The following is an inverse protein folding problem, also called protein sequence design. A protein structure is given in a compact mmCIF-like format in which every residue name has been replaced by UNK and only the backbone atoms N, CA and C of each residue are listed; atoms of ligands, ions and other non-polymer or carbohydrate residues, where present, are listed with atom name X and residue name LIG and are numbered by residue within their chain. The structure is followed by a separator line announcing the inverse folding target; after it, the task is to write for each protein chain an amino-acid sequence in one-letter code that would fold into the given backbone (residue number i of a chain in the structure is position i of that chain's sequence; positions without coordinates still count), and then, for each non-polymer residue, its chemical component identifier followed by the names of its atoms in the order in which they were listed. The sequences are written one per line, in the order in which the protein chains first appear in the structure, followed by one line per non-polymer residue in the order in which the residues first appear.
data_IF_045225977719
#
_entry.id   IF_045225977719
#
_cell.length_a   1.000
_cell.length_b   1.000
_cell.length_c   1.000
_cell.angle_alpha   90.00
_cell.angle_beta   90.00
_cell.angle_gamma   90.00
#
_symmetry.space_group_name_H-M   'P 1'
#
loop_
_entity.id
_entity.type
_entity.pdbx_description
1 polymer ?
#
# COMPACT_ATOMS: atom_id res chain seq x y z
N UNK A 1 -33.67 16.70 24.75
CA UNK A 1 -32.70 17.83 25.39
C UNK A 1 -31.59 17.52 26.30
N UNK A 2 -31.13 16.20 26.43
CA UNK A 2 -30.45 15.86 27.89
C UNK A 2 -29.02 14.90 27.65
N UNK A 3 -27.84 15.67 26.37
CA UNK A 3 -26.81 15.65 25.93
C UNK A 3 -26.16 16.75 27.17
N UNK A 4 -26.75 17.44 28.01
CA UNK A 4 -26.47 18.72 28.96
C UNK A 4 -25.32 19.11 29.63
N UNK A 5 -25.05 17.31 30.42
CA UNK A 5 -23.93 17.48 30.90
C UNK A 5 -22.67 16.42 30.61
N UNK A 6 -21.70 17.48 29.70
CA UNK A 6 -20.28 17.31 29.80
C UNK A 6 -19.94 15.67 30.08
N UNK A 7 -19.32 15.55 28.61
CA UNK A 7 -18.05 14.90 28.41
C UNK A 7 -17.05 15.45 28.76
N UNK A 8 -16.01 15.15 29.56
CA UNK A 8 -15.05 15.92 30.11
C UNK A 8 -13.85 15.94 29.02
N UNK A 9 -13.44 17.16 28.33
CA UNK A 9 -12.35 17.67 27.92
C UNK A 9 -10.67 17.11 27.54
N UNK A 10 -10.48 15.87 28.68
CA UNK A 10 -9.79 15.33 28.34
C UNK A 10 -9.11 13.53 28.94
N UNK A 11 -10.62 13.08 27.96
CA UNK A 11 -9.81 11.79 27.44
C UNK A 11 -11.05 10.99 26.66
N UNK A 12 -10.85 9.76 26.64
CA UNK A 12 -11.65 8.49 25.77
C UNK A 12 -12.68 7.88 26.10
N UNK A 13 -13.59 8.73 27.82
CA UNK A 13 -13.80 7.92 28.72
C UNK A 13 -14.99 8.72 28.37
N UNK A 14 -16.12 7.82 27.61
CA UNK A 14 -17.07 8.39 27.00
C UNK A 14 -18.49 8.62 27.97
N UNK A 15 -19.14 9.71 27.62
CA UNK A 15 -20.63 9.79 27.87
C UNK A 15 -21.77 8.45 27.13
N UNK A 16 -22.26 7.46 27.92
CA UNK A 16 -22.33 6.23 27.24
C UNK A 16 -23.77 6.05 26.99
N UNK A 17 -24.36 6.60 26.11
CA UNK A 17 -25.69 7.26 25.70
C UNK A 17 -25.62 6.98 23.91
N UNK A 18 -26.25 6.19 23.25
CA UNK A 18 -25.76 6.31 21.63
C UNK A 18 -26.46 7.19 20.81
N UNK A 19 -26.86 8.09 22.03
CA UNK A 19 -28.18 9.37 21.44
C UNK A 19 -27.00 10.08 21.32
N UNK A 20 -26.04 10.63 22.19
CA UNK A 20 -25.64 11.63 22.75
C UNK A 20 -23.87 11.64 22.16
N UNK A 21 -23.34 10.49 21.43
CA UNK A 21 -22.10 10.17 21.06
C UNK A 21 -21.15 11.13 19.89
N UNK A 22 -20.67 11.77 20.23
CA UNK A 22 -19.82 12.42 18.73
C UNK A 22 -19.07 11.54 18.32
N UNK A 23 -19.16 10.90 16.73
CA UNK A 23 -18.44 9.99 16.79
C UNK A 23 -17.95 11.12 14.55
N UNK A 24 -16.89 10.20 14.28
CA UNK A 24 -16.75 10.81 13.03
C UNK A 24 -17.45 9.99 11.46
N UNK A 25 -17.90 10.19 10.86
CA UNK A 25 -18.00 9.33 9.76
C UNK A 25 -17.25 9.12 8.57
N UNK A 26 -16.62 8.23 8.73
CA UNK A 26 -15.96 7.69 7.77
C UNK A 26 -15.86 7.55 6.56
N UNK A 27 -14.80 8.33 5.49
CA UNK A 27 -15.13 8.17 4.27
C UNK A 27 -15.60 7.11 3.28
N UNK A 28 -15.01 5.95 3.76
CA UNK A 28 -14.74 4.82 3.04
C UNK A 28 -15.97 3.75 3.32
N UNK A 29 -15.95 4.30 4.70
CA UNK A 29 -17.36 3.39 5.49
C UNK A 29 -18.53 4.13 6.24
N UNK A 30 -19.31 4.76 5.82
CA UNK A 30 -19.54 5.86 6.70
C UNK A 30 -20.54 5.81 7.69
N UNK A 31 -21.48 4.36 7.77
CA UNK A 31 -22.11 4.00 8.72
C UNK A 31 -21.52 3.24 9.57
N UNK A 32 -20.18 2.71 9.63
CA UNK A 32 -19.21 2.13 10.49
C UNK A 32 -19.62 2.34 11.80
N UNK A 33 -19.43 3.91 12.29
CA UNK A 33 -19.18 4.32 13.56
C UNK A 33 -20.71 4.41 14.31
N UNK A 34 -21.95 4.35 13.64
CA UNK A 34 -23.28 4.50 14.09
C UNK A 34 -23.69 3.12 15.22
N UNK A 35 -22.99 2.08 14.93
CA UNK A 35 -22.44 0.85 16.12
C UNK A 35 -21.93 0.45 16.81
N UNK A 36 -21.93 -0.05 17.46
CA UNK A 36 -20.47 -0.22 18.71
C UNK A 36 -20.56 -1.32 19.15
N UNK A 37 -18.92 -1.94 18.97
CA UNK A 37 -18.41 -3.16 18.92
C UNK A 37 -18.31 -3.29 20.72
N UNK A 38 -18.10 -4.18 21.48
CA UNK A 38 -17.99 -4.88 22.10
C UNK A 38 -17.15 -5.54 22.58
N UNK A 39 -16.14 -5.64 22.07
CA UNK A 39 -15.19 -7.08 22.32
C UNK A 39 -13.82 -5.89 21.66
N UNK A 40 -12.60 -6.40 22.82
CA UNK A 40 -10.93 -5.82 22.05
C UNK A 40 -10.83 -7.19 21.20
N UNK A 41 -9.37 -6.31 20.46
CA UNK A 41 -9.01 -7.05 19.85
C UNK A 41 -7.20 -6.77 20.12
N UNK A 42 -6.38 -7.67 20.62
CA UNK A 42 -5.32 -7.31 20.83
C UNK A 42 -4.58 -8.44 20.35
N UNK A 43 -3.52 -7.90 19.31
CA UNK A 43 -2.33 -8.59 18.80
C UNK A 43 -0.99 -8.77 19.85
N UNK A 44 -1.16 -10.10 20.57
CA UNK A 44 -0.05 -10.05 21.88
C UNK A 44 0.84 -11.04 20.99
N UNK A 45 0.57 -11.82 20.04
CA UNK A 45 1.72 -12.65 19.14
C UNK A 45 1.90 -12.36 17.53
N UNK A 46 2.67 -12.55 17.21
CA UNK A 46 2.56 -12.61 15.38
C UNK A 46 1.03 -13.19 15.01
N UNK A 47 0.57 -12.63 14.07
CA UNK A 47 -1.07 -12.89 13.76
C UNK A 47 -0.75 -12.92 12.20
N UNK A 48 -1.72 -13.53 11.04
CA UNK A 48 -1.76 -13.26 10.09
C UNK A 48 -3.05 -13.47 9.73
N UNK A 49 -3.70 -12.30 9.02
CA UNK A 49 -5.01 -12.30 8.75
C UNK A 49 -5.37 -12.34 7.60
N UNK A 50 -6.10 -13.24 6.77
CA UNK A 50 -6.14 -13.47 5.32
C UNK A 50 -8.07 -12.59 5.08
N UNK A 51 -7.64 -11.50 4.37
CA UNK A 51 -8.92 -10.57 3.94
C UNK A 51 -9.78 -11.36 3.41
N UNK A 52 -9.40 -12.20 2.25
CA UNK A 52 -10.42 -13.33 1.95
C UNK A 52 -11.14 -14.47 2.69
N UNK A 53 -10.74 -14.56 3.43
CA UNK A 53 -11.50 -15.44 4.91
C UNK A 53 -13.14 -14.46 5.81
N UNK A 54 -13.86 -15.21 5.03
CA UNK A 54 -15.02 -14.37 5.65
C UNK A 54 -15.00 -14.06 7.15
N UNK A 55 -14.42 -15.45 7.72
CA UNK A 55 -14.50 -15.81 9.23
C UNK A 55 -13.28 -14.72 10.03
N UNK A 56 -12.27 -13.83 9.43
CA UNK A 56 -11.20 -13.40 9.54
C UNK A 56 -11.66 -11.77 9.72
N UNK A 57 -13.04 -11.48 9.05
CA UNK A 57 -13.74 -9.99 8.80
C UNK A 57 -15.14 -9.70 9.79
N UNK A 58 -15.12 -8.93 10.53
CA UNK A 58 -16.22 -8.94 11.11
C UNK A 58 -17.53 -8.58 10.22
N UNK A 59 -17.24 -7.83 8.97
CA UNK A 59 -18.08 -8.05 8.42
C UNK A 59 -16.98 -7.33 6.67
N UNK A 60 -17.85 -7.63 5.79
CA UNK A 60 -17.46 -7.12 4.07
C UNK A 60 -18.01 -6.19 3.41
N UNK A 61 -17.59 -5.16 3.40
CA UNK A 61 -18.35 -3.68 2.49
C UNK A 61 -17.57 -4.04 0.97
N UNK A 62 -18.87 -3.96 0.16
CA UNK A 62 -18.69 -3.79 -1.13
C UNK A 62 -18.40 -2.10 -1.45
N UNK A 63 -17.71 -2.00 -2.47
CA UNK A 63 -17.07 -0.62 -3.05
C UNK A 63 -17.71 -0.79 -4.69
N UNK A 64 -18.34 0.19 -5.15
CA UNK A 64 -18.55 0.10 -6.37
C UNK A 64 -17.89 -0.20 -8.01
N UNK A 65 -16.76 0.29 -7.44
CA UNK A 65 -15.65 0.51 -8.57
C UNK A 65 -14.09 -0.04 -7.72
N UNK A 66 -14.06 -0.65 -7.05
CA UNK A 66 -13.13 -1.31 -6.01
C UNK A 66 -13.18 -2.86 -5.59
N UNK A 67 -11.89 -3.09 -4.84
CA UNK A 67 -11.89 -4.25 -4.05
C UNK A 67 -13.00 -4.00 -2.96
N UNK A 68 -13.73 -4.79 -2.43
CA UNK A 68 -14.24 -5.07 -1.23
C UNK A 68 -13.12 -4.60 -0.12
N UNK A 69 -13.78 -4.41 1.07
CA UNK A 69 -12.81 -4.21 2.49
C UNK A 69 -13.59 -5.06 2.99
N UNK A 70 -12.18 -5.98 3.92
CA UNK A 70 -12.81 -6.73 5.00
C UNK A 70 -12.78 -5.65 6.27
N UNK A 71 -13.65 -5.91 7.08
CA UNK A 71 -14.08 -5.03 7.89
C UNK A 71 -13.65 -5.77 9.24
N UNK A 72 -12.38 -5.08 10.15
CA UNK A 72 -12.51 -5.83 11.40
C UNK A 72 -12.55 -4.79 12.55
N UNK A 73 -14.05 -5.09 13.00
CA UNK A 73 -14.64 -3.80 14.00
C UNK A 73 -14.44 -3.81 15.47
N UNK A 74 -14.03 -4.01 16.56
CA UNK A 74 -13.64 -4.16 17.94
C UNK A 74 -14.03 -2.65 18.58
N UNK A 75 -14.27 -3.03 19.91
CA UNK A 75 -14.21 -1.82 21.14
C UNK A 75 -12.83 -0.97 21.00
N UNK A 76 -11.50 -1.63 21.12
CA UNK A 76 -10.68 -1.18 21.01
C UNK A 76 -9.99 -2.03 20.12
N UNK A 77 -8.73 -1.52 19.24
CA UNK A 77 -8.01 -2.79 18.39
C UNK A 77 -6.25 -2.39 18.68
N UNK A 78 -5.40 -2.83 19.16
CA UNK A 78 -4.43 -2.89 19.59
C UNK A 78 -3.41 -4.05 18.93
N UNK A 79 -2.12 -3.48 18.50
CA UNK A 79 -1.12 -4.45 18.05
C UNK A 79 0.71 -3.74 19.05
N UNK A 80 0.58 -4.81 19.77
CA UNK A 80 1.29 -4.40 20.75
C UNK A 80 2.75 -4.70 20.31
N UNK A 81 3.80 -3.82 21.30
CA UNK A 81 5.25 -3.66 21.03
C UNK A 81 5.68 -5.50 20.12
N UNK A 82 6.57 -5.08 19.70
CA UNK A 82 7.43 -6.33 18.75
C UNK A 82 6.23 -7.66 18.33
N UNK A 83 5.25 -7.37 18.27
CA UNK A 83 4.38 -7.76 17.53
C UNK A 83 4.02 -7.55 16.10
N UNK A 84 3.43 -8.43 15.35
CA UNK A 84 3.45 -8.23 13.62
C UNK A 84 2.01 -8.71 13.38
N UNK A 85 0.98 -7.70 13.20
CA UNK A 85 -0.05 -8.28 12.06
C UNK A 85 0.23 -8.17 10.46
N UNK A 86 0.41 -9.57 10.30
CA UNK A 86 0.36 -9.58 8.51
C UNK A 86 -1.18 -9.77 7.86
N UNK A 87 -0.96 -9.46 7.02
CA UNK A 87 -2.53 -8.93 6.45
C UNK A 87 -2.48 -9.53 5.16
N UNK A 88 -2.87 -10.22 4.61
CA UNK A 88 -2.83 -10.92 3.12
C UNK A 88 -4.70 -11.09 2.59
N UNK A 89 -4.73 -11.09 1.35
CA UNK A 89 -5.62 -11.45 0.48
C UNK A 89 -6.12 -10.64 -0.53
N UNK A 90 -7.28 -10.38 -1.25
CA UNK A 90 -7.29 -9.61 -2.37
C UNK A 90 -8.58 -8.93 -1.79
N UNK A 91 -8.62 -8.46 -0.60
CA UNK A 91 -10.07 -7.28 -0.27
C UNK A 91 -9.11 -6.27 0.41
N UNK A 92 -9.06 -4.91 0.73
CA UNK A 92 -8.68 -3.96 1.06
C UNK A 92 -8.99 -4.12 2.79
N UNK A 93 -8.23 -3.52 3.76
CA UNK A 93 -8.28 -4.19 5.23
C UNK A 93 -8.71 -3.24 5.95
N UNK A 94 -9.99 -2.74 6.67
CA UNK A 94 -10.40 -1.57 7.51
C UNK A 94 -10.64 -2.36 8.52
N UNK A 95 -9.08 -1.30 10.10
CA UNK A 95 -9.01 -1.95 11.42
C UNK A 95 -10.36 -0.80 12.11
N UNK A 96 -11.39 -1.12 12.46
CA UNK A 96 -12.11 -0.14 13.28
C UNK A 96 -12.44 -0.49 14.65
N UNK A 97 -11.56 1.00 15.55
CA UNK A 97 -11.96 0.76 16.82
C UNK A 97 -12.60 1.67 17.13
N UNK A 98 -13.74 1.47 17.63
CA UNK A 98 -15.09 2.14 18.15
C UNK A 98 -14.15 3.48 19.44
N UNK A 99 -13.22 2.99 20.20
CA UNK A 99 -12.91 3.81 21.25
C UNK A 99 -10.53 3.78 21.21
N UNK A 100 -10.25 3.08 20.22
CA UNK A 100 -9.16 3.33 19.96
C UNK A 100 -8.20 2.10 19.00
N UNK A 101 -7.64 2.74 18.46
CA UNK A 101 -6.57 2.00 17.40
C UNK A 101 -5.23 2.40 17.39
N UNK A 102 -4.71 1.61 18.38
CA UNK A 102 -3.16 1.74 18.66
C UNK A 102 -2.40 0.37 18.25
N UNK A 103 -1.49 1.10 17.25
CA UNK A 103 -0.54 0.47 16.46
C UNK A 103 1.08 0.69 17.05
N UNK A 104 1.42 0.10 18.22
CA UNK A 104 2.65 -0.26 18.08
C UNK A 104 3.64 -1.11 18.23
N UNK A 105 3.33 -2.00 17.72
CA UNK A 105 4.40 -3.12 16.86
C UNK A 105 3.92 -2.77 15.28
N UNK A 106 4.04 -3.85 14.55
CA UNK A 106 3.62 -3.60 12.88
C UNK A 106 2.81 -4.73 12.26
N UNK A 107 1.86 -3.30 11.44
CA UNK A 107 1.17 -3.84 10.43
C UNK A 107 1.69 -3.76 9.46
N UNK A 108 1.91 -4.98 8.71
CA UNK A 108 2.20 -5.30 7.41
C UNK A 108 1.56 -5.96 6.24
N UNK A 109 0.78 -5.51 5.57
CA UNK A 109 -0.05 -5.03 4.44
C UNK A 109 0.94 -4.54 3.19
N UNK A 110 2.09 -5.05 3.20
CA UNK A 110 3.02 -4.89 1.77
C UNK A 110 2.62 -6.19 0.70
N UNK A 111 3.11 -5.89 -0.12
CA UNK A 111 3.84 -7.01 -1.29
C UNK A 111 4.33 -7.38 -0.81
N UNK A 112 5.33 -8.45 -1.77
CA UNK A 112 5.42 -9.49 -1.82
C UNK A 112 6.22 -10.18 -3.43
N UNK A 113 7.58 -9.83 -3.36
CA UNK A 113 7.42 -10.08 -4.89
C UNK A 113 6.71 -10.05 -5.85
N UNK A 114 5.97 -10.97 -6.50
CA UNK A 114 4.83 -10.96 -7.24
C UNK A 114 3.43 -10.86 -6.87
N UNK A 115 3.38 -11.48 -5.24
CA UNK A 115 2.08 -11.35 -4.54
C UNK A 115 1.82 -9.94 -4.11
N UNK A 116 0.70 -9.65 -4.46
CA UNK A 116 -0.01 -8.22 -4.15
C UNK A 116 -0.62 -8.47 -2.62
N UNK A 117 -0.40 -7.53 -1.87
CA UNK A 117 -0.91 -7.17 -0.71
C UNK A 117 -2.46 -6.42 -0.63
N UNK A 118 -2.91 -6.65 0.61
CA UNK A 118 -4.54 -6.45 0.63
C UNK A 118 -5.10 -5.79 -0.49
N UNK A 119 -6.14 -5.74 -1.09
CA UNK A 119 -6.50 -4.67 -2.10
C UNK A 119 -5.79 -3.98 -2.97
N UNK A 120 -4.54 -4.78 -3.29
CA UNK A 120 -3.63 -4.13 -4.13
C UNK A 120 -3.99 -5.20 -5.27
N UNK A 121 -3.48 -4.51 -6.70
CA UNK A 121 -3.71 -4.92 -7.87
C UNK A 121 -4.65 -5.26 -8.51
N UNK A 122 -5.74 -4.64 -7.79
CA UNK A 122 -7.43 -4.50 -8.46
C UNK A 122 -7.06 -3.54 -9.68
N UNK A 123 -6.13 -2.50 -9.41
CA UNK A 123 -5.98 -1.72 -10.95
C UNK A 123 -4.51 -2.05 -11.32
N UNK A 124 -4.59 -1.98 -12.39
CA UNK A 124 -3.41 -2.24 -13.58
C UNK A 124 -2.94 -1.08 -14.21
N UNK A 125 -1.83 -1.07 -14.17
CA UNK A 125 -1.00 0.60 -14.69
C UNK A 125 -0.01 -0.02 -15.70
N UNK A 126 0.88 0.36 -17.07
CA UNK A 126 2.36 0.14 -17.19
C UNK A 126 1.80 -0.77 -18.02
N UNK A 127 2.93 -0.74 -18.87
CA UNK A 127 2.89 -2.02 -20.12
C UNK A 127 3.80 -2.87 -20.15
N UNK A 128 3.07 -3.80 -20.22
CA UNK A 128 4.05 -5.25 -20.67
C UNK A 128 4.41 -5.23 -22.09
N UNK A 129 5.62 -4.87 -21.99
CA UNK A 129 6.82 -5.34 -24.10
C UNK A 129 7.18 -6.40 -23.95
N UNK A 130 7.72 -6.80 -25.54
CA UNK A 130 8.57 -7.89 -25.57
C UNK A 130 10.03 -7.74 -24.85
N UNK A 131 10.47 -6.76 -24.62
CA UNK A 131 12.07 -6.21 -23.79
C UNK A 131 11.77 -6.34 -22.91
N UNK A 132 11.31 -5.50 -22.21
CA UNK A 132 11.03 -5.05 -20.81
C UNK A 132 9.40 -4.15 -20.79
N UNK A 133 8.96 -4.88 -18.73
CA UNK A 133 8.08 -3.89 -18.53
C UNK A 133 8.08 -3.12 -17.84
N UNK A 134 6.96 -2.07 -18.51
CA UNK A 134 7.24 -0.97 -17.21
C UNK A 134 6.94 -1.17 -15.91
N UNK A 135 7.20 -0.41 -14.96
CA UNK A 135 6.64 -0.25 -13.43
C UNK A 135 5.38 0.53 -13.50
N UNK A 136 4.64 0.14 -12.14
CA UNK A 136 3.54 0.56 -12.30
C UNK A 136 3.00 2.01 -11.88
N UNK A 137 2.72 2.91 -12.15
CA UNK A 137 2.12 4.02 -11.52
C UNK A 137 0.90 4.31 -10.73
N UNK A 138 1.12 4.91 -9.48
CA UNK A 138 0.17 5.61 -8.81
C UNK A 138 0.23 6.64 -8.04
N UNK A 139 0.96 6.89 -6.83
CA UNK A 139 1.06 8.38 -6.52
C UNK A 139 2.00 8.86 -7.57
N UNK A 140 2.71 8.44 -8.43
CA UNK A 140 4.03 9.14 -9.03
C UNK A 140 3.68 8.19 -10.32
N UNK A 141 4.48 8.34 -11.40
CA UNK A 141 4.24 7.94 -12.65
C UNK A 141 5.29 6.64 -12.34
N UNK A 142 4.96 5.64 -12.69
CA UNK A 142 6.15 3.98 -12.60
C UNK A 142 7.21 4.67 -14.00
N UNK A 143 8.68 3.58 -13.91
CA UNK A 143 9.28 3.50 -14.37
C UNK A 143 9.22 2.97 -15.59
N UNK A 144 9.50 3.65 -17.30
CA UNK A 144 9.35 2.76 -18.12
C UNK A 144 10.41 1.88 -18.18
N UNK A 145 10.04 0.78 -19.08
CA UNK A 145 10.94 -0.26 -19.23
C UNK A 145 12.09 -0.22 -20.41
N UNK A 146 13.75 -0.94 -20.02
CA UNK A 146 14.33 -0.03 -21.35
C UNK A 146 14.45 -0.80 -22.56
N UNK A 147 15.14 -0.44 -23.58
CA UNK A 147 15.18 -0.96 -24.76
C UNK A 147 16.80 -0.72 -25.31
N UNK A 148 16.60 -0.63 -26.55
CA UNK A 148 18.06 -0.02 -27.15
C UNK A 148 18.54 1.47 -26.23
N UNK A 149 17.45 2.01 -25.56
CA UNK A 149 17.46 3.19 -24.96
C UNK A 149 17.13 3.29 -23.23
N UNK A 150 17.87 3.69 -22.49
CA UNK A 150 16.78 3.63 -21.30
C UNK A 150 15.54 3.92 -20.93
N UNK A 151 14.69 3.22 -20.89
CA UNK A 151 13.15 3.79 -20.87
C UNK A 151 12.26 3.50 -22.06
N UNK A 152 12.74 2.86 -23.14
CA UNK A 152 12.87 2.78 -24.12
C UNK A 152 11.87 1.90 -24.87
N UNK A 153 11.78 0.93 -23.79
CA UNK A 153 10.69 -0.31 -24.44
C UNK A 153 9.08 -0.18 -24.27
N UNK A 154 8.74 0.10 -22.74
CA UNK A 154 7.19 0.27 -22.44
C UNK A 154 7.52 1.43 -21.56
N UNK A 155 6.06 1.97 -21.38
CA UNK A 155 5.50 3.10 -20.80
C UNK A 155 5.43 2.43 -19.45
N UNK A 156 5.83 3.22 -18.46
CA UNK A 156 5.61 3.08 -16.94
C UNK A 156 3.97 3.65 -16.78
N UNK A 157 3.63 2.80 -15.91
CA UNK A 157 1.86 3.44 -15.82
C UNK A 157 1.87 4.75 -15.19
N UNK A 158 0.89 5.25 -15.56
CA UNK A 158 0.45 6.95 -15.72
C UNK A 158 0.34 6.85 -13.35
N UNK A 159 0.00 8.11 -13.39
CA UNK A 159 -0.34 8.34 -11.98
C UNK A 159 -1.57 8.25 -12.03
N UNK A 160 -2.04 7.65 -11.07
CA UNK A 160 -3.76 7.47 -10.60
C UNK A 160 -4.28 8.51 -9.88
N UNK A 161 -5.26 8.50 -10.01
CA UNK A 161 -6.07 9.84 -9.08
C UNK A 161 -5.75 9.15 -7.44
N UNK A 162 -5.76 10.67 -6.17
CA UNK A 162 -5.38 10.12 -5.16
C UNK A 162 -7.02 9.53 -4.88
N UNK A 163 -6.56 9.04 -3.97
CA UNK A 163 -7.91 7.93 -3.25
C UNK A 163 -8.77 9.30 -2.59
N UNK A 164 -7.72 10.00 -1.68
CA UNK A 164 -8.81 10.93 -1.23
C UNK A 164 -9.53 11.97 -2.14
N UNK A 165 -9.51 11.96 -3.64
CA UNK A 165 -10.68 11.80 -4.59
C UNK A 165 -12.09 11.26 -5.10
N UNK A 166 -11.85 10.03 -4.62
CA UNK A 166 -12.10 9.12 -5.21
C UNK A 166 -13.06 8.42 -3.90
N UNK A 167 -14.61 7.24 -4.46
CA UNK A 167 -15.24 6.67 -3.37
C UNK A 167 -14.59 5.56 -3.29
N UNK A 168 -13.81 4.74 -3.64
CA UNK A 168 -13.15 3.65 -3.69
C UNK A 168 -11.78 3.70 -2.35
N UNK A 169 -11.52 3.03 -1.36
CA UNK A 169 -10.37 2.27 -1.10
C UNK A 169 -9.27 1.47 -2.22
N UNK A 170 -8.54 1.46 -2.35
CA UNK A 170 -8.03 0.87 -3.09
C UNK A 170 -6.12 0.68 -3.19
N UNK A 171 -5.84 -0.48 -3.01
CA UNK A 171 -4.20 -0.40 -2.76
C UNK A 171 -3.06 0.12 -4.06
N UNK A 172 -2.30 -0.30 -4.16
CA UNK A 172 -1.26 0.02 -5.38
C UNK A 172 -1.72 -0.48 -6.89
N UNK A 173 -1.44 0.19 -7.74
CA UNK A 173 -1.30 -0.81 -9.12
C UNK A 173 0.18 -1.70 -9.12
N UNK A 174 -0.84 -2.56 -9.87
CA UNK A 174 0.18 -3.63 -10.43
C UNK A 174 0.46 -3.58 -11.66
N UNK A 175 2.02 -3.99 -12.76
CA UNK A 175 1.97 -4.09 -13.65
C UNK A 175 1.45 -5.09 -14.72
N UNK A 176 0.80 -4.15 -15.81
CA UNK A 176 0.11 -4.92 -17.01
C UNK A 176 0.72 -6.32 -17.34
N UNK A 177 0.02 -7.30 -17.25
CA UNK A 177 0.72 -8.91 -17.34
C UNK A 177 0.37 -9.20 -19.13
N UNK A 178 1.06 -9.16 -19.96
CA UNK A 178 1.34 -9.36 -21.75
C UNK A 178 1.71 -10.07 -21.85
N UNK A 179 2.12 -11.25 -21.20
CA UNK A 179 2.31 -12.81 -21.93
C UNK A 179 2.11 -13.64 -20.33
N UNK A 180 2.03 -14.96 -20.60
CA UNK A 180 2.22 -15.98 -19.60
C UNK A 180 3.99 -15.76 -19.48
N UNK A 181 4.09 -16.16 -18.09
CA UNK A 181 6.24 -15.87 -17.87
C UNK A 181 6.23 -14.70 -17.45
N UNK A 182 5.62 -13.36 -17.80
CA UNK A 182 6.19 -12.50 -17.15
C UNK A 182 5.40 -12.20 -15.43
N UNK A 183 6.20 -11.77 -14.75
CA UNK A 183 5.71 -11.76 -13.50
C UNK A 183 5.80 -11.02 -12.79
N UNK A 184 5.08 -9.11 -12.86
CA UNK A 184 5.50 -8.41 -12.39
C UNK A 184 5.20 -8.26 -10.71
N UNK A 185 6.53 -6.99 -10.28
CA UNK A 185 6.03 -7.22 -9.27
C UNK A 185 4.61 -6.98 -8.20
N UNK A 186 4.23 -7.57 -7.27
CA UNK A 186 3.03 -7.36 -6.60
C UNK A 186 2.40 -5.61 -6.31
N UNK A 187 1.27 -5.67 -6.15
CA UNK A 187 1.13 -3.65 -5.69
C UNK A 187 0.59 -4.07 -4.14
N UNK A 188 0.92 -2.64 -3.34
CA UNK A 188 1.19 -3.06 -2.20
C UNK A 188 -0.24 -2.48 -1.82
N UNK A 189 -0.57 -3.01 -0.35
CA UNK A 189 -1.35 -3.14 0.29
C UNK A 189 -2.83 -1.53 0.21
N UNK A 190 -4.26 -1.83 0.68
CA UNK A 190 -5.11 -0.54 1.26
C UNK A 190 -5.29 -0.75 2.72
N UNK A 191 -4.78 0.25 3.45
CA UNK A 191 -5.29 -0.75 5.13
C UNK A 191 -5.93 1.57 5.33
N UNK A 192 -7.14 0.86 6.10
CA UNK A 192 -7.70 2.68 6.86
C UNK A 192 -7.17 1.99 8.08
N UNK A 193 -7.40 2.84 9.08
CA UNK A 193 -7.21 2.53 10.80
C UNK A 193 -8.15 3.74 11.07
N UNK A 194 -9.02 3.66 11.21
CA UNK A 194 -10.52 3.98 11.69
C UNK A 194 -11.07 3.62 13.36
N UNK A 195 -10.49 5.39 14.12
CA UNK A 195 -10.77 5.43 15.07
C UNK A 195 -11.89 6.03 15.48
N UNK A 196 -13.54 5.88 16.15
CA UNK A 196 -15.05 6.52 15.41
C UNK A 196 -15.01 7.34 16.43
N UNK A 197 -14.50 7.66 17.84
CA UNK A 197 -14.57 8.38 19.12
C UNK A 197 -13.42 8.98 19.73
N UNK A 198 -12.47 8.67 18.91
CA UNK A 198 -10.88 8.94 19.45
C UNK A 198 -9.93 9.12 18.52
N UNK A 199 -8.57 9.25 18.71
CA UNK A 199 -7.77 9.02 18.14
C UNK A 199 -6.61 8.08 17.73
N UNK A 200 -6.67 8.13 15.92
CA UNK A 200 -5.80 7.06 15.39
C UNK A 200 -4.64 7.12 15.74
N UNK A 201 -3.99 6.15 16.53
CA UNK A 201 -2.72 6.49 16.78
C UNK A 201 -1.53 5.10 16.62
N UNK A 202 -0.52 5.70 15.44
CA UNK A 202 0.99 4.84 15.13
C UNK A 202 1.79 5.45 16.02
N UNK A 203 2.26 4.22 16.73
CA UNK A 203 3.54 4.63 17.39
C UNK A 203 4.65 3.60 16.68
N UNK A 204 4.24 2.76 16.03
CA UNK A 204 4.95 1.58 15.86
C UNK A 204 5.03 1.64 14.23
N UNK A 205 4.85 0.26 13.21
CA UNK A 205 5.33 0.75 11.60
C UNK A 205 4.38 -0.06 11.21
N UNK A 206 3.75 0.78 10.33
CA UNK A 206 2.62 0.61 9.36
C UNK A 206 3.32 0.50 7.81
N UNK A 207 3.07 -1.13 7.06
CA UNK A 207 3.82 -1.42 5.87
C UNK A 207 2.91 -1.74 4.85
N UNK A 208 3.05 -0.39 3.43
CA UNK A 208 2.14 -1.38 2.50
C UNK A 208 2.96 -0.69 1.10
N UNK A 209 4.78 -1.43 1.05
CA UNK A 209 4.89 -1.38 0.03
C UNK A 209 4.52 -2.31 -1.21
N UNK A 210 5.14 -2.00 -2.43
CA UNK A 210 5.02 -2.23 -3.96
C UNK A 210 6.15 -3.33 -3.47
N UNK A 211 6.10 -4.92 -4.39
CA UNK A 211 6.67 -6.18 -4.83
C UNK A 211 7.89 -5.62 -6.06
N UNK A 212 8.92 -6.23 -5.95
CA UNK A 212 9.52 -6.59 -6.96
C UNK A 212 9.72 -7.06 -8.24
N UNK A 213 9.72 -6.13 -9.28
CA UNK A 213 9.39 -7.84 -10.44
C UNK A 213 10.33 -8.34 -10.40
N UNK A 214 9.37 -9.93 -11.28
CA UNK A 214 10.82 -10.94 -11.75
C UNK A 214 11.72 -10.57 -12.35
N UNK A 215 13.35 -10.77 -12.73
CA UNK A 215 14.31 -10.77 -13.75
C UNK A 215 13.72 -11.91 -14.75
N UNK A 216 14.01 -11.29 -15.69
CA UNK A 216 14.25 -11.80 -17.38
C UNK A 216 14.62 -13.47 -17.25
N UNK A 217 13.98 -14.03 -18.24
CA UNK A 217 14.83 -15.36 -18.11
C UNK A 217 14.59 -15.99 -20.29
N UNK A 218 15.10 -16.76 -20.68
CA UNK A 218 15.37 -17.64 -21.53
C UNK A 218 15.50 -18.83 -21.72
N UNK A 219 14.42 -19.43 -21.60
CA UNK A 219 14.30 -20.83 -21.65
C UNK A 219 15.00 -21.55 -22.67
N UNK A 220 15.81 -22.35 -22.68
CA UNK A 220 16.89 -22.99 -23.40
C UNK A 220 15.75 -23.58 -25.26
N UNK A 221 15.50 -22.88 -25.94
CA UNK A 221 14.75 -23.00 -27.09
C UNK A 221 13.03 -22.47 -26.90
N UNK A 222 12.52 -21.72 -25.95
CA UNK A 222 11.75 -20.94 -25.54
C UNK A 222 12.02 -19.38 -26.20
N UNK A 223 10.62 -18.44 -26.26
CA UNK A 223 10.78 -16.97 -26.53
C UNK A 223 11.45 -16.43 -25.13
N UNK A 224 12.42 -15.29 -25.04
CA UNK A 224 12.67 -14.59 -23.46
C UNK A 224 11.90 -14.40 -23.49
N UNK A 225 11.51 -14.36 -22.20
CA UNK A 225 10.33 -13.88 -21.39
C UNK A 225 11.09 -12.36 -20.79
N UNK A 226 10.21 -11.42 -20.91
CA UNK A 226 11.33 -10.22 -20.59
C UNK A 226 11.05 -10.10 -19.05
N UNK A 227 12.24 -9.05 -18.59
CA UNK A 227 11.63 -8.74 -17.19
C UNK A 227 10.64 -8.30 -16.81
N UNK A 228 10.00 -8.21 -15.21
CA UNK A 228 8.65 -7.62 -14.92
C UNK A 228 8.83 -6.65 -14.34
N UNK A 229 8.00 -5.34 -14.33
CA UNK A 229 8.62 -3.95 -14.24
C UNK A 229 7.52 -4.19 -12.02
N UNK A 230 8.17 -3.35 -11.35
CA UNK A 230 8.32 -3.20 -10.36
C UNK A 230 6.65 -2.46 -9.74
N UNK A 231 5.93 -3.41 -8.86
CA UNK A 231 4.37 -2.96 -8.04
C UNK A 231 4.60 -1.45 -7.72
N UNK A 232 3.52 -0.69 -7.38
CA UNK A 232 3.38 0.41 -6.53
C UNK A 232 3.28 0.51 -5.40
N UNK A 233 3.43 1.30 -4.45
CA UNK A 233 2.92 1.00 -2.93
C UNK A 233 1.66 1.50 -2.84
N UNK A 234 0.90 0.77 -1.81
CA UNK A 234 0.27 0.99 -1.15
C UNK A 234 -0.72 2.30 -0.85
N UNK A 235 -1.87 2.25 0.02
CA UNK A 235 -2.76 3.32 0.52
C UNK A 235 -3.04 3.23 1.86
N UNK A 236 -2.45 3.95 2.59
CA UNK A 236 -2.86 4.03 4.36
C UNK A 236 -3.73 5.34 4.44
N UNK A 237 -4.99 5.03 5.12
CA UNK A 237 -5.69 6.01 5.04
C UNK A 237 -5.67 5.58 7.01
N UNK A 238 -5.66 7.40 7.53
CA UNK A 238 -5.96 7.40 9.02
C UNK A 238 -7.34 8.28 9.34
N UNK A 239 -8.04 8.01 10.23
CA UNK A 239 -9.00 8.57 10.70
C UNK A 239 -9.50 8.53 11.95
N UNK A 240 -9.95 9.66 12.56
CA UNK A 240 -10.57 9.52 13.88
C UNK A 240 -10.74 10.97 14.39
N UNK A 241 -11.37 11.58 15.48
CA UNK A 241 -11.50 12.76 16.07
C UNK A 241 -10.13 13.41 16.32
N UNK A 242 -8.98 12.38 15.99
CA UNK A 242 -7.86 13.20 16.00
C UNK A 242 -6.78 11.90 15.22
N UNK A 243 -5.66 12.19 14.67
CA UNK A 243 -5.09 11.55 14.35
C UNK A 243 -3.63 12.06 14.68
N UNK A 244 -2.92 10.83 15.45
CA UNK A 244 -1.73 10.93 16.07
C UNK A 244 -0.60 10.27 15.00
N UNK A 245 0.59 10.70 14.28
CA UNK A 245 1.59 9.78 14.00
C UNK A 245 3.05 9.84 14.39
N UNK A 246 3.71 8.79 15.32
CA UNK A 246 4.70 9.60 15.95
C UNK A 246 5.98 8.01 15.14
N UNK A 247 5.09 7.09 14.85
CA UNK A 247 6.05 5.62 14.20
C UNK A 247 6.28 6.34 12.78
N UNK A 248 6.62 5.17 12.10
CA UNK A 248 6.80 4.89 10.71
C UNK A 248 5.96 4.50 9.80
N UNK A 249 6.14 5.31 8.55
CA UNK A 249 4.74 4.38 7.73
C UNK A 249 5.39 4.60 6.60
N UNK A 250 5.10 3.25 5.59
CA UNK A 250 5.47 3.15 3.90
C UNK A 250 4.94 2.71 3.16
N UNK A 251 4.55 2.84 2.16
CA UNK A 251 4.08 3.08 0.91
C UNK A 251 4.85 3.36 -0.36
N UNK A 252 6.73 2.36 -0.43
CA UNK A 252 7.70 2.52 -1.42
C UNK A 252 6.88 1.68 -2.29
N UNK A 253 7.83 1.83 -3.43
CA UNK A 253 7.22 1.19 -4.82
C UNK A 253 8.93 0.02 -5.03
N UNK A 254 8.39 -1.08 -5.50
CA UNK A 254 8.89 -1.91 -5.81
C UNK A 254 9.91 -2.12 -6.97
N UNK A 255 11.67 -2.13 -6.90
CA UNK A 255 12.51 -2.67 -8.29
C UNK A 255 11.92 -3.16 -9.23
N UNK A 256 12.21 -2.73 -10.58
CA UNK A 256 12.15 -3.52 -11.57
C UNK A 256 13.07 -4.71 -11.62
N UNK A 257 12.39 -5.87 -12.31
CA UNK A 257 13.89 -6.84 -12.94
C UNK A 257 14.63 -6.68 -13.23
N UNK A 258 15.79 -7.60 -13.14
CA UNK A 258 16.63 -7.42 -14.57
C UNK A 258 16.85 -7.93 -15.58
N UNK A 259 17.62 -7.87 -17.05
CA UNK A 259 17.32 -8.87 -17.92
C UNK A 259 18.06 -9.76 -17.69
N UNK A 260 17.95 -11.08 -18.52
CA UNK A 260 18.34 -12.66 -18.69
C UNK A 260 18.77 -12.43 -19.64
N UNK A 261 20.16 -13.48 -19.77
CA UNK A 261 20.44 -13.80 -21.17
C UNK A 261 20.32 -15.51 -21.51
N UNK A 262 20.46 -16.12 -22.43
CA UNK A 262 20.13 -16.98 -23.16
C UNK A 262 20.31 -18.63 -22.13
N UNK A 263 21.22 -18.17 -21.35
CA UNK A 263 21.60 -19.36 -20.20
C UNK A 263 21.47 -18.77 -18.70
N UNK A 264 20.88 -17.33 -18.17
CA UNK A 264 21.14 -17.05 -17.17
C UNK A 264 20.07 -15.87 -16.80
N UNK A 265 18.73 -16.42 -15.80
CA UNK A 265 18.22 -15.62 -15.68
C UNK A 265 18.67 -14.17 -14.90
N UNK A 266 18.02 -13.48 -14.86
CA UNK A 266 17.99 -11.70 -14.19
C UNK A 266 17.93 -11.93 -13.14
N UNK A 267 18.01 -10.77 -12.07
CA UNK A 267 17.87 -11.22 -10.87
C UNK A 267 16.62 -10.43 -10.79
N UNK A 268 15.95 -10.78 -9.81
CA UNK A 268 14.55 -10.14 -9.13
C UNK A 268 15.02 -8.77 -8.85
N UNK A 269 13.90 -7.22 -8.98
CA UNK A 269 13.92 -6.31 -8.18
C UNK A 269 13.69 -6.79 -6.74
N UNK A 270 13.85 -5.75 -6.06
CA UNK A 270 13.86 -5.65 -4.59
C UNK A 270 12.19 -5.11 -4.19
N UNK A 271 11.47 -5.70 -3.48
CA UNK A 271 10.54 -4.98 -2.62
C UNK A 271 10.24 -3.92 -2.08
N UNK A 272 9.41 -3.37 -1.79
CA UNK A 272 9.60 -1.86 -1.06
C UNK A 272 9.77 -1.92 0.03
N UNK A 273 10.73 -1.18 0.27
CA UNK A 273 11.68 -0.93 2.20
C UNK A 273 11.12 -0.28 3.09
N UNK A 274 11.32 -0.28 4.61
CA UNK A 274 10.73 -0.11 5.47
C UNK A 274 12.20 0.97 5.81
N UNK A 275 12.39 2.16 4.64
CA UNK A 275 13.11 3.16 4.51
C UNK A 275 12.72 4.58 3.56
N UNK A 276 13.25 5.50 3.55
CA UNK A 276 13.33 6.70 2.67
C UNK A 276 14.12 6.22 1.43
N UNK A 277 14.75 4.86 1.39
CA UNK A 277 15.59 4.70 0.05
C UNK A 277 14.79 4.05 -0.59
N UNK A 278 14.96 4.13 -2.24
CA UNK A 278 14.01 3.34 -2.87
C UNK A 278 14.65 1.97 -3.08
N UNK A 279 13.86 1.27 -3.30
CA UNK A 279 14.36 -0.51 -3.81
C UNK A 279 14.68 -0.36 -4.69
N UNK A 280 16.17 -1.20 -4.58
CA UNK A 280 16.80 -1.60 -6.11
C UNK A 280 16.26 -2.19 -6.92
N UNK A 281 16.38 -2.00 -8.17
CA UNK A 281 16.38 -3.04 -9.06
C UNK A 281 17.33 -4.12 -9.60
N UNK A 282 16.69 -4.97 -10.16
CA UNK A 282 17.46 -6.50 -10.49
C UNK A 282 18.67 -6.27 -10.88
N UNK A 283 19.87 -6.76 -10.75
CA UNK A 283 21.06 -7.09 -11.23
C UNK A 283 21.24 -7.40 -12.18
N UNK A 284 22.37 -7.30 -13.30
CA UNK A 284 22.79 -7.78 -14.06
C UNK A 284 23.50 -8.76 -14.09
N UNK A 285 23.17 -10.31 -14.49
CA UNK A 285 24.17 -11.45 -14.70
C UNK A 285 24.68 -11.60 -16.63
N UNK A 286 25.89 -11.81 -16.70
CA UNK A 286 26.88 -11.81 -17.74
C UNK A 286 26.33 -10.63 -19.06
N UNK A 287 26.05 -9.82 -18.24
CA UNK A 287 26.20 -8.78 -19.56
C UNK A 287 24.93 -8.32 -19.76
N UNK A 288 23.68 -8.38 -19.00
CA UNK A 288 22.72 -8.12 -18.87
C UNK A 288 22.75 -6.91 -18.38
N UNK A 289 21.46 -5.80 -18.47
CA UNK A 289 21.29 -4.45 -17.16
C UNK A 289 20.00 -4.52 -16.74
N UNK A 290 20.64 -3.33 -15.73
CA UNK A 290 20.25 -3.50 -14.46
C UNK A 290 18.49 -3.07 -15.00
N UNK A 291 17.46 -3.48 -13.63
CA UNK A 291 16.26 -3.08 -13.52
C UNK A 291 16.06 -1.65 -13.20
N UNK A 292 15.39 -1.29 -12.84
CA UNK A 292 14.83 0.49 -12.99
C UNK A 292 14.33 0.50 -11.19
N UNK A 293 15.21 1.05 -9.87
CA UNK A 293 14.83 1.07 -8.70
C UNK A 293 13.41 2.13 -8.59
N UNK A 294 12.81 1.37 -7.68
CA UNK A 294 11.20 1.77 -7.29
C UNK A 294 11.23 3.34 -6.57
N UNK A 295 10.00 3.87 -6.69
CA UNK A 295 9.60 5.22 -6.07
C UNK A 295 9.89 5.11 -4.59
N UNK A 296 10.25 6.07 -3.68
CA UNK A 296 10.44 6.54 -2.31
C UNK A 296 10.48 8.08 -2.09
N UNK A 297 10.42 8.65 -0.83
CA UNK A 297 10.58 9.80 -0.37
C UNK A 297 11.51 10.80 -0.91
N UNK A 298 11.82 10.35 -1.57
CA UNK A 298 13.12 11.42 -2.37
C UNK A 298 13.07 11.13 -3.92
N UNK A 299 12.43 10.23 -4.20
CA UNK A 299 12.93 10.39 -5.60
C UNK A 299 11.37 9.38 -6.21
N UNK A 300 11.40 9.67 -7.41
CA UNK A 300 10.09 8.75 -8.41
C UNK A 300 10.96 7.57 -9.14
N UNK A 301 9.56 6.80 -9.37
CA UNK A 301 10.64 5.45 -9.72
C UNK A 301 10.97 5.61 -10.88
N UNK A 302 12.31 4.95 -10.90
CA UNK A 302 13.53 4.52 -12.25
C UNK A 302 13.02 3.89 -13.33
N UNK A 303 13.40 4.26 -14.45
CA UNK A 303 13.50 3.68 -15.90
C UNK A 303 14.65 2.32 -16.09
N UNK A 304 14.08 1.44 -16.29
CA UNK A 304 14.94 0.26 -16.57
C UNK A 304 16.15 0.62 -17.43
N UNK A 305 17.38 -0.15 -17.08
CA UNK A 305 18.82 0.27 -18.02
C UNK A 305 18.32 -0.57 -19.76
N UNK A 306 18.47 0.54 -20.85
CA UNK A 306 19.40 -0.17 -22.07
C UNK A 306 20.32 -1.26 -22.36
N UNK A 307 19.54 -2.25 -23.31
CA UNK A 307 21.03 -3.63 -23.41
C UNK A 307 22.06 -2.82 -23.61
N UNK A 308 23.21 -3.09 -24.06
CA UNK A 308 24.51 -2.81 -24.15
C UNK A 308 25.13 -3.53 -25.64
N UNK A 309 23.90 -4.08 -26.38
CA UNK A 309 23.82 -4.60 -27.50
C UNK A 309 22.38 -4.66 -28.31
N UNK A 310 22.57 -4.47 -29.43
CA UNK A 310 21.53 -4.56 -30.08
C UNK A 310 20.73 -5.79 -30.39
N UNK A 311 19.78 -6.28 -28.92
CA UNK A 311 19.12 -7.14 -28.55
C UNK A 311 18.76 -7.36 -26.87
N UNK A 312 17.76 -8.36 -26.52
CA UNK A 312 17.40 -8.66 -25.29
C UNK A 312 19.31 -9.11 -24.47
N UNK A 313 18.27 -8.68 -23.20
CA UNK A 313 17.25 -8.04 -22.43
C UNK A 313 18.01 -7.19 -21.90
N UNK A 314 16.94 -5.98 -21.96
CA UNK A 314 16.88 -4.91 -21.08
C UNK A 314 15.96 -4.84 -19.65
N UNK A 315 16.89 -3.76 -18.88
CA UNK A 315 16.05 -3.83 -17.67
C UNK A 315 14.45 -3.40 -17.35
N UNK A 316 14.02 -3.66 -16.51
CA UNK A 316 12.37 -3.40 -15.87
C UNK A 316 12.38 -2.37 -15.43
N UNK A 317 11.00 -1.33 -15.48
CA UNK A 317 10.99 -0.23 -14.69
C UNK A 317 10.53 -0.13 -13.38
N UNK A 318 11.17 0.35 -12.56
CA UNK A 318 10.28 0.61 -11.40
C UNK A 318 9.14 1.33 -11.28
N UNK A 319 8.28 0.59 -9.55
CA UNK A 319 7.03 0.95 -9.35
C UNK A 319 7.24 2.41 -8.94
N UNK A 320 5.90 2.63 -8.75
CA UNK A 320 5.78 3.96 -8.11
C UNK A 320 5.48 3.70 -6.86
N UNK A 321 5.76 4.96 -5.91
CA UNK A 321 5.05 5.40 -4.19
C UNK A 321 3.24 4.90 -4.35
N UNK A 322 2.98 4.69 -2.91
CA UNK A 322 1.58 4.97 -2.63
C UNK A 322 1.05 5.99 -1.83
N UNK A 323 -0.06 6.12 -1.57
CA UNK A 323 -0.90 7.35 -0.70
C UNK A 323 -0.66 7.13 0.51
N UNK A 324 -0.47 8.10 1.39
CA UNK A 324 -0.89 8.32 2.63
C UNK A 324 -1.33 9.66 3.16
N UNK A 325 -2.73 8.99 4.13
CA UNK A 325 -3.38 9.72 4.02
C UNK A 325 -4.36 10.46 5.63
N UNK A 326 -4.25 11.21 5.89
CA UNK A 326 -5.28 11.30 6.90
C UNK A 326 -6.35 12.39 6.87
N UNK A 327 -7.60 12.27 7.79
CA UNK A 327 -8.78 12.60 7.73
C UNK A 327 -8.97 12.89 9.05
N UNK A 328 -9.66 14.50 9.76
CA UNK A 328 -9.72 14.44 10.88
C UNK A 328 -11.39 15.65 10.99
N UNK A 329 -11.83 15.77 11.84
CA UNK A 329 -13.12 16.95 11.63
C UNK A 329 -12.32 18.45 11.30
N UNK A 330 -13.49 19.03 10.48
CA UNK A 330 -12.90 20.33 10.52
C UNK A 330 -12.45 21.53 11.87
N UNK A 331 -11.28 21.64 11.99
CA UNK A 331 -10.50 22.58 12.63
C UNK A 331 -9.82 21.39 13.93
N UNK A 332 -9.86 20.27 13.54
CA UNK A 332 -8.76 19.68 13.69
C UNK A 332 -7.92 19.41 12.85
N UNK A 333 -6.51 19.47 13.53
CA UNK A 333 -5.19 19.76 12.53
C UNK A 333 -4.92 17.53 13.31
N UNK A 334 -4.26 17.20 12.22
CA UNK A 334 -3.83 15.69 12.72
C UNK A 334 -2.15 16.05 13.40
N UNK A 335 -1.48 15.21 14.53
CA UNK A 335 -0.14 15.26 14.81
C UNK A 335 0.96 14.44 13.90
N UNK A 336 1.18 15.13 13.76
CA UNK A 336 2.07 14.16 12.26
C UNK A 336 4.09 14.42 12.67
N UNK A 337 3.93 13.96 13.87
CA UNK A 337 5.59 14.09 13.83
C UNK A 337 6.41 12.32 14.05
N UNK A 338 6.30 11.79 12.38
CA UNK A 338 7.10 10.43 12.21
C UNK A 338 8.09 10.43 12.84
N UNK A 339 8.46 9.60 13.10
CA UNK A 339 10.07 8.95 13.29
C UNK A 339 10.82 8.79 11.73
N UNK A 340 9.91 8.29 10.86
CA UNK A 340 10.91 8.14 9.57
C UNK A 340 8.69 7.74 8.59
N UNK A 341 9.07 8.80 7.07
CA UNK A 341 7.88 8.31 6.65
C UNK A 341 8.76 8.34 4.87
N UNK A 342 7.62 7.04 4.19
CA UNK A 342 8.21 7.41 2.62
C UNK A 342 6.98 6.49 1.86
N UNK A 343 5.92 7.30 1.08
CA UNK A 343 6.43 8.82 0.82
C UNK A 343 5.88 9.78 1.89
N UNK A 344 6.16 11.23 1.85
CA UNK A 344 5.07 12.14 2.08
C UNK A 344 3.67 11.97 2.74
N UNK A 345 3.15 12.32 3.89
CA UNK A 345 1.45 12.37 3.85
C UNK A 345 1.26 13.61 2.94
N UNK A 346 -0.07 13.31 2.25
CA UNK A 346 -1.01 13.99 1.90
C UNK A 346 -1.40 15.42 2.71
N UNK A 347 -1.97 16.27 1.66
CA UNK A 347 -2.70 17.60 2.82
C UNK A 347 -4.09 16.47 3.38
N UNK A 348 -3.75 16.94 5.01
CA UNK A 348 -5.16 16.43 5.95
C UNK A 348 -6.79 16.63 5.28
N UNK A 349 -7.61 15.56 4.73
CA UNK A 349 -8.84 15.80 4.71
C UNK A 349 -9.73 16.10 5.90
N UNK A 350 -10.89 16.58 5.41
CA UNK A 350 -11.92 17.05 6.08
C UNK A 350 -12.95 15.97 6.45
N UNK A 351 -13.14 15.32 7.31
CA UNK A 351 -14.29 14.25 7.51
C UNK A 351 -15.74 15.09 8.44
N UNK A 352 -17.14 14.76 8.27
CA UNK A 352 -17.97 14.92 8.86
C UNK A 352 -17.92 14.22 10.44
N UNK A 353 -18.61 14.85 11.75
CA UNK A 353 -19.01 13.99 12.46
C UNK A 353 -20.37 14.10 12.21
N UNK A 354 -21.46 13.14 13.19
CA UNK A 354 -22.88 13.54 13.65
C UNK A 354 -23.29 14.34 15.20
#
# INVERSE_FOLDING_TARGET
MECEFGCGETGCNVCNTSTCEQHIIPKYLPAICDDLATTDLTVSANLTLDTDDDASCTSVAAQPTGPEICIVHHQSISILENQTLTVTGTRAIALVGDRGVDVRGILDASASTTLNGPGGGFKKSGSGGSLAGGGAGHHTRGGHGGSNTDGGATNGGLQEPSPASLAELFGGTQPTLTSPGKAPGGAGGAVALICCRCTAQVIGVVDVGGGGGRGGENPLGGGVAPPGGGGAGGTVVLQGLGVEVTGQIFANGGGGGGGGLIVERGDPGEDGTRSATCASGGLNNAGAVSGGAGGCATADARDGRAAVTNGPPAGAGGGSTGFLLTYTPQGVAPLLNPLLVSPAFETNGTIATN
#
